data_IF_316778226816
#
_entry.id   IF_316778226816
#
_cell.length_a   1.000
_cell.length_b   1.000
_cell.length_c   1.000
_cell.angle_alpha   90.00
_cell.angle_beta   90.00
_cell.angle_gamma   90.00
#
_symmetry.space_group_name_H-M   'P 1'
#
loop_
_entity.id
_entity.type
_entity.pdbx_description
1 polymer ?
#
# COMPACT_ATOMS: atom_id res chain seq x y z
N UNK A 1 -28.54 -28.33 24.17
CA UNK A 1 -28.11 -26.87 24.67
C UNK A 1 -27.69 -26.01 23.35
N UNK A 2 -27.69 -24.94 22.99
CA UNK A 2 -27.35 -23.69 22.87
C UNK A 2 -25.89 -23.93 21.74
N UNK A 3 -26.74 -23.17 20.20
CA UNK A 3 -25.85 -23.11 19.08
C UNK A 3 -26.13 -21.17 19.59
N UNK A 4 -24.81 -20.70 19.33
CA UNK A 4 -24.67 -19.78 18.04
C UNK A 4 -23.12 -20.01 17.45
N UNK A 5 -22.62 -20.36 16.45
CA UNK A 5 -22.60 -19.41 15.44
C UNK A 5 -21.21 -18.50 15.34
N UNK A 6 -20.22 -19.17 15.38
CA UNK A 6 -18.66 -18.58 15.28
C UNK A 6 -18.81 -18.80 13.49
N UNK A 7 -20.00 -17.80 12.76
CA UNK A 7 -19.78 -16.95 11.87
C UNK A 7 -18.48 -15.84 12.08
N UNK A 8 -17.63 -15.96 11.97
CA UNK A 8 -16.38 -14.99 12.13
C UNK A 8 -17.20 -14.41 10.24
N UNK A 9 -17.97 -12.95 11.23
CA UNK A 9 -18.46 -12.60 9.99
C UNK A 9 -17.13 -11.89 9.45
N UNK A 10 -16.21 -11.85 8.04
CA UNK A 10 -15.60 -10.99 7.16
C UNK A 10 -16.65 -10.47 6.44
N UNK A 11 -17.77 -10.04 6.66
CA UNK A 11 -18.63 -9.30 6.69
C UNK A 11 -18.27 -7.76 7.10
N UNK A 12 -17.11 -7.28 7.18
CA UNK A 12 -16.95 -5.89 7.16
C UNK A 12 -18.51 -4.98 6.69
N UNK A 13 -19.44 -4.49 7.40
CA UNK A 13 -20.45 -3.85 7.47
C UNK A 13 -19.98 -2.69 6.58
N UNK A 14 -21.47 -2.49 5.65
CA UNK A 14 -21.03 -0.96 5.03
C UNK A 14 -20.82 0.27 5.62
N UNK A 15 -21.73 0.65 7.02
CA UNK A 15 -21.18 1.70 8.04
C UNK A 15 -19.61 1.38 8.76
N UNK A 16 -19.31 0.50 8.78
CA UNK A 16 -17.63 0.32 9.09
C UNK A 16 -17.69 0.41 7.78
N UNK A 17 -17.14 0.40 6.92
CA UNK A 17 -16.59 0.72 5.76
C UNK A 17 -16.22 2.33 5.62
N UNK A 18 -18.20 2.90 5.37
CA UNK A 18 -17.82 4.59 5.44
C UNK A 18 -16.90 4.99 6.60
N UNK A 19 -16.92 4.55 7.76
CA UNK A 19 -16.26 4.76 8.79
C UNK A 19 -14.97 5.11 8.58
N UNK A 20 -14.33 3.97 8.35
CA UNK A 20 -12.79 3.66 7.76
C UNK A 20 -12.36 4.18 6.75
N UNK A 21 -13.47 4.87 5.67
CA UNK A 21 -13.39 5.60 4.88
C UNK A 21 -13.12 7.27 5.38
N UNK A 22 -13.81 7.74 5.96
CA UNK A 22 -14.39 9.09 6.84
C UNK A 22 -12.70 9.11 7.25
N UNK A 23 -12.02 8.01 8.00
CA UNK A 23 -11.16 8.44 9.18
C UNK A 23 -9.97 8.08 7.96
N UNK A 24 -9.95 7.60 7.08
CA UNK A 24 -8.45 7.66 5.93
C UNK A 24 -8.58 8.53 5.06
N UNK A 25 -9.95 9.31 4.99
CA UNK A 25 -10.04 10.55 4.36
C UNK A 25 -9.26 11.60 5.01
N UNK A 26 -9.46 12.06 6.43
CA UNK A 26 -9.20 12.63 7.68
C UNK A 26 -7.94 13.08 7.25
N UNK A 27 -7.50 11.23 7.46
CA UNK A 27 -5.74 11.41 7.35
C UNK A 27 -4.90 11.94 6.32
N UNK A 28 -5.60 11.60 5.14
CA UNK A 28 -5.52 11.73 3.94
C UNK A 28 -5.30 13.16 3.75
N UNK A 29 -6.15 14.13 4.56
CA UNK A 29 -5.99 15.79 4.22
C UNK A 29 -5.05 16.04 5.16
N UNK A 30 -4.68 15.57 6.02
CA UNK A 30 -3.88 15.74 7.21
C UNK A 30 -2.29 15.57 7.08
N UNK A 31 -2.36 14.60 6.56
CA UNK A 31 -1.01 13.62 5.37
C UNK A 31 -1.07 13.38 4.69
N UNK A 32 -0.57 14.84 3.67
CA UNK A 32 -0.91 14.62 2.14
C UNK A 32 0.21 13.74 1.69
N UNK A 33 -0.60 13.17 0.35
CA UNK A 33 0.32 11.63 -0.61
C UNK A 33 2.00 12.88 -0.33
N UNK A 34 2.99 12.18 -0.46
CA UNK A 34 4.22 12.53 -1.05
C UNK A 34 4.58 12.37 -2.05
N UNK A 35 5.27 13.19 -3.19
CA UNK A 35 5.79 13.17 -4.90
C UNK A 35 6.28 11.89 -5.19
N UNK A 36 6.56 11.11 -4.64
CA UNK A 36 6.76 9.35 -4.78
C UNK A 36 5.18 8.73 -4.24
N UNK A 37 3.92 8.98 -3.79
CA UNK A 37 3.10 8.35 -3.95
C UNK A 37 1.89 8.93 -4.78
N UNK A 38 1.95 10.10 -5.40
CA UNK A 38 1.77 10.78 -6.77
C UNK A 38 2.57 10.03 -8.08
N UNK A 39 3.71 10.49 -8.38
CA UNK A 39 4.44 10.28 -9.15
C UNK A 39 4.88 8.57 -9.23
N UNK A 40 4.65 7.87 -8.25
CA UNK A 40 5.05 6.61 -8.40
C UNK A 40 4.81 5.72 -9.08
N UNK A 41 3.62 5.66 -9.54
CA UNK A 41 2.54 5.21 -10.96
C UNK A 41 3.67 5.48 -12.24
N UNK A 42 3.29 6.90 -12.48
CA UNK A 42 4.09 7.36 -13.47
C UNK A 42 6.13 6.71 -14.17
N UNK A 43 6.42 7.51 -12.50
CA UNK A 43 7.71 7.34 -12.65
C UNK A 43 7.60 5.37 -12.67
N UNK A 44 7.28 4.78 -12.54
CA UNK A 44 7.04 3.15 -12.12
C UNK A 44 7.15 3.09 -14.34
N UNK A 45 5.89 3.66 -14.37
CA UNK A 45 6.14 3.23 -16.01
C UNK A 45 6.81 3.69 -17.07
N UNK A 46 7.27 4.86 -16.47
CA UNK A 46 8.66 6.11 -17.33
C UNK A 46 9.91 5.10 -17.25
N UNK A 47 9.88 4.29 -16.13
CA UNK A 47 11.39 3.62 -15.86
C UNK A 47 11.42 2.17 -16.49
N UNK A 48 10.19 1.57 -16.27
CA UNK A 48 9.93 0.29 -17.32
C UNK A 48 9.83 0.65 -18.92
N UNK A 49 9.32 1.96 -19.04
CA UNK A 49 9.38 1.74 -20.75
C UNK A 49 11.16 2.44 -21.10
N UNK A 50 12.15 2.90 -20.52
CA UNK A 50 13.65 4.01 -20.44
C UNK A 50 13.90 2.49 -20.68
N UNK A 51 13.90 1.70 -19.49
CA UNK A 51 14.46 0.12 -19.49
C UNK A 51 14.08 -0.50 -20.62
N UNK A 52 12.75 -0.72 -21.39
CA UNK A 52 12.25 -1.65 -22.52
C UNK A 52 13.16 -0.43 -23.78
N UNK A 53 13.01 0.24 -23.85
CA UNK A 53 13.62 1.36 -24.99
C UNK A 53 15.52 1.03 -25.02
N UNK A 54 16.14 0.78 -23.71
CA UNK A 54 17.42 0.59 -23.37
C UNK A 54 17.82 -0.88 -24.26
N UNK A 55 16.83 -1.77 -23.85
CA UNK A 55 16.79 -3.63 -24.25
C UNK A 55 17.09 -3.43 -25.35
N UNK A 56 16.25 -2.73 -26.32
CA UNK A 56 16.25 -3.13 -27.56
C UNK A 56 17.57 -2.31 -28.14
N UNK A 57 17.39 -1.09 -27.54
CA UNK A 57 18.93 -0.47 -28.28
C UNK A 57 20.26 -1.11 -28.27
N UNK A 58 20.45 -1.60 -27.03
CA UNK A 58 21.65 -2.60 -26.53
C UNK A 58 21.49 -4.11 -27.40
N UNK A 59 20.05 -4.63 -27.47
CA UNK A 59 20.10 -5.73 -28.46
C UNK A 59 20.20 -5.43 -29.91
N UNK A 60 19.85 -4.36 -30.29
CA UNK A 60 20.24 -3.98 -31.64
C UNK A 60 21.90 -4.22 -31.82
N UNK A 61 22.94 -3.62 -30.95
CA UNK A 61 23.89 -3.26 -30.79
C UNK A 61 24.63 -3.92 -30.65
N UNK A 62 24.54 -5.36 -30.94
CA UNK A 62 25.77 -6.53 -30.50
C UNK A 62 25.67 -6.99 -29.09
N UNK A 63 25.39 -6.58 -28.33
CA UNK A 63 25.70 -6.66 -27.24
C UNK A 63 25.79 -8.27 -26.50
N UNK A 64 26.89 -8.49 -25.38
CA UNK A 64 26.41 -9.82 -24.86
C UNK A 64 24.89 -10.37 -24.10
N UNK A 65 24.57 -11.26 -24.08
CA UNK A 65 22.83 -11.73 -24.08
C UNK A 65 22.60 -11.07 -22.22
N UNK A 66 24.04 -10.70 -21.69
CA UNK A 66 23.34 -10.86 -20.61
C UNK A 66 23.35 -8.84 -20.35
N UNK A 67 23.73 -8.42 -21.37
CA UNK A 67 23.29 -6.46 -21.24
C UNK A 67 21.45 -6.56 -21.17
N UNK A 68 20.80 -7.76 -21.84
CA UNK A 68 19.36 -7.31 -21.66
C UNK A 68 18.42 -8.24 -20.28
N UNK A 69 19.61 -8.18 -19.23
CA UNK A 69 19.21 -8.72 -17.56
C UNK A 69 19.22 -7.00 -17.05
N UNK A 70 20.01 -6.18 -17.37
CA UNK A 70 20.35 -4.94 -17.03
C UNK A 70 19.03 -3.89 -16.99
N UNK A 71 18.37 -4.16 -17.82
CA UNK A 71 17.02 -3.31 -17.93
C UNK A 71 15.76 -4.13 -17.60
N UNK A 72 15.45 -5.10 -17.21
CA UNK A 72 15.08 -6.02 -16.35
C UNK A 72 15.01 -6.18 -15.06
N UNK A 73 16.39 -6.08 -14.40
CA UNK A 73 16.38 -5.41 -12.88
C UNK A 73 16.83 -4.66 -12.40
N UNK A 74 17.15 -3.24 -13.14
CA UNK A 74 17.68 -1.62 -12.67
C UNK A 74 16.44 -1.39 -12.52
N UNK A 75 15.33 -1.16 -13.12
CA UNK A 75 14.02 -0.93 -12.77
C UNK A 75 13.47 -1.04 -11.06
N UNK A 76 13.48 -2.29 -11.04
CA UNK A 76 13.22 -2.87 -10.13
C UNK A 76 14.20 -2.63 -8.98
N UNK A 77 15.25 -2.80 -9.00
CA UNK A 77 16.17 -2.11 -7.86
C UNK A 77 16.22 -1.10 -7.63
N UNK A 78 15.95 0.20 -8.71
CA UNK A 78 16.24 2.22 -8.30
C UNK A 78 14.16 2.41 -7.78
N UNK A 79 13.23 1.50 -8.37
CA UNK A 79 12.57 2.02 -7.58
C UNK A 79 11.70 1.34 -6.10
N UNK A 80 11.49 0.23 -6.12
CA UNK A 80 11.23 -0.42 -5.09
C UNK A 80 12.46 -1.20 -4.22
N UNK A 81 13.81 -1.43 -4.55
CA UNK A 81 14.82 -1.48 -3.28
C UNK A 81 15.25 -0.10 -3.02
N UNK A 82 15.76 0.38 -3.75
CA UNK A 82 16.21 1.92 -2.90
C UNK A 82 15.39 2.62 -2.26
N UNK A 83 14.21 3.02 -2.40
CA UNK A 83 13.66 3.54 -1.53
C UNK A 83 12.62 3.25 -0.44
N UNK A 84 12.85 1.47 -0.64
CA UNK A 84 13.03 0.58 0.31
C UNK A 84 14.05 1.01 1.42
N UNK A 85 14.92 0.60 1.24
CA UNK A 85 16.52 0.86 1.54
C UNK A 85 16.46 2.04 2.26
N UNK A 86 16.74 3.27 1.77
CA UNK A 86 16.94 4.45 1.78
C UNK A 86 15.55 5.32 3.35
N UNK A 87 14.43 4.79 2.95
CA UNK A 87 13.40 5.49 3.00
C UNK A 87 12.29 4.98 4.32
N UNK A 88 12.51 3.42 4.03
CA UNK A 88 11.88 2.06 4.87
C UNK A 88 10.31 2.24 3.52
N UNK A 89 10.14 2.99 2.40
CA UNK A 89 8.91 3.04 1.88
C UNK A 89 8.37 2.13 0.81
N UNK A 90 7.15 1.40 1.13
CA UNK A 90 6.79 0.60 0.11
C UNK A 90 5.64 0.92 -0.79
N UNK A 91 6.09 1.44 -1.88
CA UNK A 91 5.25 1.80 -2.93
C UNK A 91 4.08 1.49 -2.75
N UNK A 92 2.85 2.31 -2.98
CA UNK A 92 1.17 2.55 -2.91
C UNK A 92 0.99 2.03 -1.35
N UNK A 93 1.39 2.36 -0.38
CA UNK A 93 1.29 2.80 0.74
C UNK A 93 1.10 3.96 1.19
N UNK A 94 0.28 4.77 1.66
CA UNK A 94 -0.03 6.32 2.45
C UNK A 94 0.84 6.50 2.92
N UNK A 95 1.42 7.80 3.12
CA UNK A 95 2.35 8.84 4.15
C UNK A 95 1.79 8.00 5.29
N UNK A 96 0.67 7.68 6.06
CA UNK A 96 0.60 8.17 7.21
C UNK A 96 -0.03 6.79 7.90
N UNK A 97 0.05 5.16 6.81
CA UNK A 97 0.09 3.72 7.13
C UNK A 97 1.64 3.41 7.10
N UNK A 98 2.35 4.28 7.11
CA UNK A 98 3.73 3.99 7.03
C UNK A 98 4.66 3.46 8.15
N UNK A 99 5.03 2.58 8.72
CA UNK A 99 5.81 2.24 9.81
C UNK A 99 6.55 3.27 10.56
N UNK A 100 7.26 4.05 9.71
CA UNK A 100 8.16 5.34 10.33
C UNK A 100 6.82 5.96 10.32
N UNK A 101 5.59 6.36 10.36
CA UNK A 101 5.02 7.32 10.03
C UNK A 101 4.86 7.81 11.64
N UNK A 102 5.12 9.20 12.04
CA UNK A 102 4.80 9.75 13.24
C UNK A 102 3.26 10.56 12.95
N UNK A 103 2.76 9.90 13.75
CA UNK A 103 1.23 10.33 13.70
C UNK A 103 0.82 11.09 14.95
N UNK A 104 0.44 12.43 15.06
CA UNK A 104 -0.09 12.87 15.84
C UNK A 104 -0.82 11.93 17.33
N UNK A 105 -0.90 12.68 18.31
CA UNK A 105 -1.08 11.51 19.73
C UNK A 105 -2.81 11.34 19.53
N UNK A 106 -3.66 12.18 18.72
CA UNK A 106 -5.01 11.90 19.00
C UNK A 106 -5.32 11.12 17.36
N UNK A 107 -4.96 11.08 16.67
CA UNK A 107 -5.01 10.53 15.43
C UNK A 107 -4.52 8.92 15.52
N UNK A 108 -3.24 8.80 16.35
CA UNK A 108 -2.60 7.20 16.86
C UNK A 108 -4.17 6.50 17.93
N UNK A 109 -4.43 7.78 18.45
CA UNK A 109 -5.57 7.04 19.71
C UNK A 109 -6.76 6.67 19.09
N UNK A 110 -6.83 7.18 17.90
CA UNK A 110 -8.30 7.28 17.03
C UNK A 110 -8.15 5.85 16.16
N UNK A 111 -7.03 6.04 15.62
CA UNK A 111 -6.48 4.34 14.55
C UNK A 111 -6.78 3.40 15.79
N UNK A 112 -5.64 3.66 16.82
CA UNK A 112 -6.17 2.82 17.98
C UNK A 112 -7.76 2.12 18.69
N UNK A 113 -8.17 2.66 18.43
CA UNK A 113 -9.97 2.45 19.04
C UNK A 113 -10.10 1.78 17.80
N UNK A 114 -10.30 2.21 16.72
CA UNK A 114 -10.74 1.68 15.20
C UNK A 114 -10.42 -0.09 15.00
N UNK A 115 -8.52 -0.26 14.97
CA UNK A 115 -8.08 -1.19 15.02
C UNK A 115 -8.91 -2.30 16.28
N UNK A 116 -8.37 -1.77 17.26
CA UNK A 116 -9.07 -2.58 18.52
C UNK A 116 -10.42 -3.41 18.10
N UNK A 117 -11.67 -2.33 17.62
CA UNK A 117 -12.89 -2.53 17.55
C UNK A 117 -12.62 -3.70 16.48
N UNK A 118 -12.09 -3.53 15.37
CA UNK A 118 -12.09 -4.48 14.34
C UNK A 118 -11.17 -5.89 14.46
N UNK A 119 -10.20 -6.02 15.17
CA UNK A 119 -9.31 -6.99 15.50
C UNK A 119 -8.89 -7.09 16.70
N UNK A 120 -8.80 -7.91 17.29
CA UNK A 120 -8.88 -8.40 18.43
C UNK A 120 -7.71 -8.74 18.66
N UNK A 121 -6.38 -7.94 19.25
CA UNK A 121 -5.28 -7.92 20.30
C UNK A 121 -4.03 -8.25 19.42
N UNK A 122 -3.96 -7.08 18.17
CA UNK A 122 -2.51 -6.92 17.87
C UNK A 122 -1.98 -5.70 17.33
N UNK A 123 -0.90 -5.38 17.02
CA UNK A 123 0.14 -4.43 16.88
C UNK A 123 -0.70 -3.08 16.77
N UNK A 124 -1.21 -2.00 17.22
CA UNK A 124 -1.74 -0.53 16.91
C UNK A 124 -1.07 0.26 16.30
N UNK A 125 -1.51 0.07 14.77
CA UNK A 125 -0.26 0.78 13.90
C UNK A 125 -0.97 1.22 12.91
N UNK A 126 -0.75 2.41 11.79
CA UNK A 126 -1.28 2.69 10.88
C UNK A 126 -1.41 1.62 10.07
N UNK A 127 -0.30 0.82 9.97
CA UNK A 127 -0.54 -0.16 8.29
C UNK A 127 -1.49 -1.29 8.91
N UNK A 128 -1.55 -1.52 10.15
CA UNK A 128 -2.53 -2.87 10.62
C UNK A 128 -4.05 -2.04 10.25
N UNK A 129 -4.13 -0.89 10.63
CA UNK A 129 -5.50 0.01 10.22
C UNK A 129 -5.80 -0.22 8.46
N UNK A 130 -4.59 0.41 7.58
CA UNK A 130 -4.49 0.18 6.22
C UNK A 130 -4.83 -1.10 5.89
N UNK A 131 -4.41 -1.80 6.25
CA UNK A 131 -4.64 -3.51 5.82
C UNK A 131 -5.72 -4.08 6.09
N UNK A 132 -6.98 -3.62 7.41
CA UNK A 132 -8.06 -3.85 7.48
C UNK A 132 -8.79 -2.85 6.44
N UNK A 133 -8.64 -1.61 5.95
CA UNK A 133 -8.64 -0.77 4.52
C UNK A 133 -9.25 -1.45 3.65
N UNK A 134 -7.83 -1.94 3.12
CA UNK A 134 -7.86 -3.02 1.80
C UNK A 134 -8.60 -4.22 2.11
N UNK A 135 -8.32 -4.66 3.23
CA UNK A 135 -9.37 -6.12 3.01
C UNK A 135 -10.79 -5.53 2.99
N UNK A 136 -11.54 -4.83 3.71
CA UNK A 136 -12.76 -4.19 3.44
C UNK A 136 -12.91 -3.85 2.12
N UNK A 137 -12.14 -2.96 1.40
CA UNK A 137 -12.36 -2.60 0.03
C UNK A 137 -12.40 -4.25 -1.15
N UNK A 138 -11.42 -5.06 -0.67
CA UNK A 138 -11.65 -6.23 -1.57
C UNK A 138 -12.88 -6.99 -0.98
N UNK A 139 -13.25 -7.38 -0.08
CA UNK A 139 -14.73 -7.87 -0.03
C UNK A 139 -15.76 -7.20 -0.35
N UNK A 140 -15.92 -6.01 -0.26
CA UNK A 140 -17.01 -5.02 -0.43
C UNK A 140 -16.77 -5.41 -2.58
N UNK A 141 -15.83 -5.43 -3.02
CA UNK A 141 -15.77 -6.13 -4.45
C UNK A 141 -16.33 -6.71 -4.62
N UNK A 142 -15.72 -7.65 -4.13
CA UNK A 142 -16.03 -9.68 -4.46
C UNK A 142 -18.02 -9.96 -4.07
N UNK A 143 -18.83 -8.38 -3.90
CA UNK A 143 -20.35 -8.74 -3.17
C UNK A 143 -20.95 -7.75 -4.58
N UNK A 144 -20.22 -7.40 -5.50
CA UNK A 144 -20.92 -6.92 -6.72
C UNK A 144 -20.19 -6.79 -7.96
N UNK A 145 -19.21 -8.62 -7.85
CA UNK A 145 -18.81 -8.73 -9.16
C UNK A 145 -19.53 -10.12 -9.35
#
# INVERSE_FOLDING_TARGET
MSKPLHLRSDAISIQQLLVLEGIAHRLTRKYPPDWLERQGRSLYLATVATSFLTAVLLGLAWGPWWGFLVPLFMPTCVLVFLPWLLCGRVTGRPRWAHPLAVLDRPDAELLRRVVASVEYGQTVSGEAFFTILCRAHRAANYRHG
#
